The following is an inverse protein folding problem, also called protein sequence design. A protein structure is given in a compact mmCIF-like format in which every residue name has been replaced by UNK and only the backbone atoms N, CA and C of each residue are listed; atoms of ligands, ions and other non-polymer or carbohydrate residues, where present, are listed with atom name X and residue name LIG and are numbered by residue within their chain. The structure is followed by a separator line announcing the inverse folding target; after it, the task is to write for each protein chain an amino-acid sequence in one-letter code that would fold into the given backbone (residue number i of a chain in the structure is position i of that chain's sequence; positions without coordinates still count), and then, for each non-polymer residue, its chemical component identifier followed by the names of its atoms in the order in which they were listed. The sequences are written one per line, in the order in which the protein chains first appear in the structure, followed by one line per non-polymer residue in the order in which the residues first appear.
data_IF_837938502716
#
_entry.id   IF_837938502716
#
_cell.length_a   1.000
_cell.length_b   1.000
_cell.length_c   1.000
_cell.angle_alpha   90.00
_cell.angle_beta   90.00
_cell.angle_gamma   90.00
#
_symmetry.space_group_name_H-M   'P 1'
#
loop_
_entity.id
_entity.type
_entity.pdbx_description
1 polymer ?
#
# COMPACT_ATOMS: atom_id res chain seq x y z
N UNK A 1 -4.41 3.98 19.28
CA UNK A 1 -3.06 4.06 18.23
C UNK A 1 -2.95 5.42 17.25
N UNK A 2 -1.27 5.71 16.71
CA UNK A 2 -1.21 6.55 15.94
C UNK A 2 -2.14 6.18 14.73
N UNK A 3 -2.76 7.59 13.85
CA UNK A 3 -3.30 7.20 12.62
C UNK A 3 -2.35 7.77 11.60
N UNK A 4 -1.31 8.09 12.00
CA UNK A 4 -0.08 8.55 10.98
C UNK A 4 1.06 8.19 11.81
N UNK A 5 1.90 7.43 10.97
CA UNK A 5 2.99 6.79 10.74
C UNK A 5 3.81 7.18 9.77
N UNK A 6 5.39 7.41 10.21
CA UNK A 6 6.52 7.54 9.41
C UNK A 6 6.85 9.02 9.80
N UNK A 7 7.81 10.13 8.39
CA UNK A 7 7.84 9.56 7.14
C UNK A 7 8.69 8.06 7.01
N UNK A 8 7.97 7.13 6.54
CA UNK A 8 8.85 6.13 5.83
C UNK A 8 9.77 6.25 3.86
N UNK A 9 10.61 6.01 3.81
CA UNK A 9 10.99 5.84 2.76
C UNK A 9 9.92 4.79 1.83
N UNK A 10 9.72 5.38 1.04
CA UNK A 10 8.62 4.81 -0.38
C UNK A 10 9.48 4.58 -1.75
N UNK A 11 9.38 3.53 -2.13
CA UNK A 11 9.77 2.95 -3.50
C UNK A 11 9.60 3.99 -4.60
N UNK A 12 8.70 4.74 -4.69
CA UNK A 12 8.36 5.53 -5.34
C UNK A 12 7.60 7.42 -4.98
N UNK A 13 7.75 7.30 -4.20
CA UNK A 13 7.23 8.55 -3.33
C UNK A 13 8.16 9.59 -2.39
N UNK A 14 9.31 9.03 -2.35
CA UNK A 14 10.22 9.49 -1.47
C UNK A 14 10.10 9.19 -0.14
N UNK A 15 9.83 10.01 0.76
CA UNK A 15 10.02 10.07 2.18
C UNK A 15 8.25 9.86 2.29
N UNK A 16 7.35 9.14 2.74
CA UNK A 16 6.14 8.91 2.74
C UNK A 16 5.50 9.40 4.30
N UNK A 17 4.65 10.45 4.63
CA UNK A 17 4.00 9.97 5.75
C UNK A 17 2.64 9.86 5.76
N UNK A 18 2.53 8.67 5.97
CA UNK A 18 1.65 7.70 5.56
C UNK A 18 -0.01 7.83 6.77
N UNK A 19 -1.20 8.05 6.21
CA UNK A 19 -2.71 8.38 6.80
C UNK A 19 -3.23 6.65 6.95
N UNK A 20 -3.17 6.42 8.20
CA UNK A 20 -4.42 5.35 8.26
C UNK A 20 -5.59 5.43 8.54
N UNK A 21 -6.42 5.71 7.71
CA UNK A 21 -7.81 5.60 8.16
C UNK A 21 -8.75 4.18 8.64
N UNK A 22 -8.42 2.93 8.10
CA UNK A 22 -9.18 2.08 8.27
C UNK A 22 -8.40 1.11 9.32
N UNK A 23 -9.31 0.37 10.38
CA UNK A 23 -9.16 -0.82 11.27
C UNK A 23 -8.42 -1.59 10.24
N UNK A 24 -7.27 -2.36 10.99
CA UNK A 24 -6.45 -3.27 10.86
C UNK A 24 -6.78 -4.27 10.30
N UNK A 25 -6.76 -4.97 8.75
CA UNK A 25 -6.99 -5.81 8.13
C UNK A 25 -8.46 -5.64 7.34
N UNK A 26 -9.02 -4.48 7.44
CA UNK A 26 -10.38 -4.10 7.11
C UNK A 26 -10.09 -3.62 5.64
N UNK A 27 -10.90 -4.62 4.68
CA UNK A 27 -10.71 -4.37 3.75
C UNK A 27 -11.27 -4.72 2.43
N UNK A 28 -11.39 -4.36 1.08
CA UNK A 28 -12.46 -5.16 0.22
C UNK A 28 -11.78 -6.27 -0.56
N UNK A 29 -11.00 -6.28 -0.21
CA UNK A 29 -9.79 -7.47 -1.03
C UNK A 29 -9.57 -8.74 0.32
N UNK A 30 -9.23 -9.91 0.25
CA UNK A 30 -8.28 -10.71 0.62
C UNK A 30 -6.85 -11.26 -0.46
N UNK A 31 -6.74 -10.49 -0.56
CA UNK A 31 -5.25 -11.05 -1.60
C UNK A 31 -4.34 -12.09 -1.27
N UNK A 32 -4.03 -13.51 -2.13
CA UNK A 32 -3.15 -13.56 -1.49
C UNK A 32 -1.73 -13.59 -1.14
N UNK A 33 -1.38 -12.46 -1.67
CA UNK A 33 0.04 -11.65 -1.31
C UNK A 33 -0.26 -10.54 -0.46
N UNK A 34 -1.10 -10.50 0.11
CA UNK A 34 -1.06 -9.23 0.92
C UNK A 34 -0.41 -9.34 2.17
N UNK A 35 0.96 -8.05 2.28
CA UNK A 35 1.75 -8.25 2.95
C UNK A 35 1.25 -8.06 4.81
N UNK A 36 0.18 -7.72 5.12
CA UNK A 36 -0.46 -7.88 6.44
C UNK A 36 -0.68 -8.86 6.64
N UNK A 37 -0.55 -10.18 5.95
CA UNK A 37 -1.84 -11.26 6.23
C UNK A 37 -3.01 -11.66 5.49
N UNK A 38 -3.63 -12.47 5.76
CA UNK A 38 -5.47 -12.54 5.58
C UNK A 38 -6.27 -11.41 5.94
N UNK A 39 -7.07 -10.90 5.12
CA UNK A 39 -8.22 -10.05 5.41
C UNK A 39 -9.13 -10.64 6.63
N UNK A 40 -9.76 -9.86 7.84
CA UNK A 40 -10.17 -10.13 9.23
C UNK A 40 -11.55 -9.54 8.92
N UNK A 41 -11.80 -8.29 8.64
CA UNK A 41 -12.78 -7.83 8.49
C UNK A 41 -13.36 -7.38 6.44
N UNK A 42 -13.63 -8.19 5.75
CA UNK A 42 -14.12 -7.71 4.87
C UNK A 42 -15.08 -7.45 4.44
N UNK A 43 -14.93 -6.33 3.51
CA UNK A 43 -16.13 -5.59 3.34
C UNK A 43 -16.12 -4.74 2.77
N UNK A 44 -17.57 -4.19 2.09
CA UNK A 44 -17.81 -2.61 1.01
C UNK A 44 -18.22 -1.40 2.00
N UNK A 45 -18.80 -1.59 2.75
CA UNK A 45 -19.06 -0.67 3.84
C UNK A 45 -18.36 0.62 4.15
N UNK A 46 -19.20 1.73 3.68
CA UNK A 46 -18.34 2.98 4.00
C UNK A 46 -18.42 3.89 4.98
N UNK A 47 -17.55 4.76 6.11
CA UNK A 47 -18.01 4.81 7.57
C UNK A 47 -16.74 5.56 7.66
N UNK A 48 -16.90 6.28 8.52
CA UNK A 48 -16.03 7.33 9.38
C UNK A 48 -15.18 6.53 10.77
N UNK A 49 -14.23 5.40 10.26
CA UNK A 49 -13.86 4.37 10.86
C UNK A 49 -12.96 4.72 12.07
N UNK A 50 -12.35 6.40 11.92
CA UNK A 50 -11.76 6.90 12.84
C UNK A 50 -12.01 8.35 12.97
N UNK A 51 -11.90 9.11 14.27
CA UNK A 51 -12.21 10.40 14.16
C UNK A 51 -11.65 11.46 13.27
N UNK A 52 -11.96 11.92 12.02
CA UNK A 52 -11.17 12.80 11.16
C UNK A 52 -10.37 14.05 11.84
N UNK A 53 -11.02 14.48 12.72
CA UNK A 53 -10.45 15.26 13.43
C UNK A 53 -9.14 15.24 14.00
N UNK A 54 -9.23 14.00 15.10
CA UNK A 54 -7.91 13.56 15.66
C UNK A 54 -6.98 13.07 14.56
N UNK A 55 -7.08 12.64 13.41
CA UNK A 55 -6.20 12.41 12.79
C UNK A 55 -5.98 13.79 11.85
N UNK A 56 -6.28 15.03 11.45
CA UNK A 56 -5.98 15.95 11.25
C UNK A 56 -4.92 16.67 12.73
N UNK A 57 -5.60 16.62 13.36
CA UNK A 57 -4.34 17.11 14.33
C UNK A 57 -3.16 16.33 14.46
N UNK A 58 -3.00 15.11 14.53
CA UNK A 58 -1.84 14.28 14.37
C UNK A 58 -1.27 15.05 12.95
N UNK A 59 -1.73 14.68 12.02
CA UNK A 59 -0.93 15.11 11.19
C UNK A 59 -0.53 16.75 11.11
N UNK A 60 -1.08 17.30 11.18
CA UNK A 60 -0.46 18.74 11.52
C UNK A 60 0.52 18.98 12.25
N UNK A 61 0.90 18.21 13.33
CA UNK A 61 2.16 17.87 14.35
C UNK A 61 3.09 17.77 13.38
N UNK A 62 2.99 16.46 12.54
CA UNK A 62 4.13 15.58 11.98
C UNK A 62 4.44 16.33 10.35
N UNK A 63 3.50 17.09 9.74
CA UNK A 63 3.81 17.83 8.73
C UNK A 63 5.35 18.60 9.11
N UNK A 64 5.60 19.02 10.25
CA UNK A 64 7.08 19.31 10.87
C UNK A 64 8.43 18.11 9.82
N UNK A 65 8.23 17.41 10.20
CA UNK A 65 8.87 16.06 9.60
C UNK A 65 9.21 16.50 8.03
N UNK A 66 8.29 17.49 7.30
CA UNK A 66 8.68 17.89 6.00
C UNK A 66 8.96 16.46 4.88
N UNK A 67 8.12 15.80 4.89
CA UNK A 67 7.90 14.33 4.02
C UNK A 67 7.53 15.23 2.25
N UNK A 68 7.89 13.95 1.61
CA UNK A 68 7.78 14.25 0.19
C UNK A 68 6.19 14.10 -0.13
N UNK A 69 6.24 13.30 0.41
CA UNK A 69 4.13 12.84 -0.01
C UNK A 69 3.43 12.78 1.10
N UNK A 70 2.60 12.85 1.43
CA UNK A 70 1.11 12.37 2.30
C UNK A 70 0.58 11.48 2.19
N UNK A 71 0.06 10.01 2.35
CA UNK A 71 -0.14 9.28 1.75
C UNK A 71 -0.92 8.25 2.34
N UNK A 72 -2.73 8.52 1.58
CA UNK A 72 -3.58 7.81 2.39
C UNK A 72 -3.72 6.57 1.99
N UNK A 73 -2.69 5.68 2.94
CA UNK A 73 -3.05 4.38 2.88
C UNK A 73 -2.53 3.20 4.30
N UNK A 74 -2.64 2.40 4.08
CA UNK A 74 -2.51 1.32 5.41
C UNK A 74 -2.66 -0.09 5.36
N UNK A 75 -3.79 0.17 6.70
CA UNK A 75 -4.19 -1.43 7.48
C UNK A 75 -5.03 -1.97 6.42
N UNK A 76 -6.00 -1.39 5.62
CA UNK A 76 -6.99 -1.38 4.74
C UNK A 76 -6.64 -0.59 3.39
N UNK A 77 -8.40 -0.92 2.68
CA UNK A 77 -8.76 -0.29 1.85
C UNK A 77 -9.06 1.34 2.31
N UNK A 78 -7.91 2.05 1.72
CA UNK A 78 -8.55 3.84 2.26
C UNK A 78 -10.30 4.51 1.62
N UNK A 79 -10.28 3.91 0.44
CA UNK A 79 -11.50 4.36 0.22
C UNK A 79 -13.00 3.86 0.70
N UNK A 80 -12.54 2.93 1.49
CA UNK A 80 -13.47 2.67 3.19
C UNK A 80 -14.02 3.99 3.66
N UNK A 81 -13.37 4.62 4.07
CA UNK A 81 -13.55 6.01 4.60
C UNK A 81 -14.30 6.71 3.72
N UNK A 82 -15.23 7.31 4.25
CA UNK A 82 -16.75 7.34 3.47
C UNK A 82 -16.11 9.28 3.84
N UNK A 83 -15.17 9.95 4.26
CA UNK A 83 -15.09 11.61 4.18
C UNK A 83 -13.33 11.44 4.06
N UNK A 84 -13.21 10.71 2.68
CA UNK A 84 -12.01 11.17 1.99
C UNK A 84 -11.66 12.51 1.59
N UNK A 85 -12.71 12.86 0.50
CA UNK A 85 -12.38 14.16 0.33
C UNK A 85 -11.88 15.56 1.17
N UNK A 86 -13.39 15.60 2.33
CA UNK A 86 -13.06 16.49 3.42
C UNK A 86 -11.33 16.01 3.98
N UNK A 87 -10.67 14.67 3.90
CA UNK A 87 -9.15 14.88 4.69
C UNK A 87 -8.78 15.58 3.63
N UNK A 88 -8.86 15.07 2.13
CA UNK A 88 -7.50 15.64 1.09
C UNK A 88 -7.85 17.01 1.39
N UNK A 89 -9.13 17.80 1.31
CA UNK A 89 -9.44 19.18 1.62
C UNK A 89 -8.98 20.25 2.50
N UNK A 90 -8.73 19.37 4.31
CA UNK A 90 -8.31 19.58 4.62
C UNK A 90 -6.75 19.50 4.84
N UNK A 91 -5.87 18.39 4.25
CA UNK A 91 -4.70 18.62 4.56
C UNK A 91 -4.20 19.53 3.10
N UNK A 92 -4.22 19.78 2.48
CA UNK A 92 -4.30 20.50 1.45
C UNK A 92 -4.53 21.87 1.58
N UNK A 93 -5.19 22.41 2.78
CA UNK A 93 -5.26 23.63 3.03
C UNK A 93 -4.69 24.06 4.37
N UNK A 94 -4.13 22.84 4.53
CA UNK A 94 -2.68 23.15 5.90
C UNK A 94 -1.03 22.66 5.06
N UNK A 95 -0.69 22.46 3.75
CA UNK A 95 0.30 21.69 3.75
C UNK A 95 0.37 22.24 1.74
N UNK A 96 1.69 22.38 1.45
CA UNK A 96 1.53 22.71 0.01
C UNK A 96 2.24 21.05 -0.64
N UNK A 97 2.59 19.87 0.62
CA UNK A 97 2.97 18.63 0.44
C UNK A 97 2.02 17.98 -0.05
N UNK A 98 2.19 17.34 -1.31
CA UNK A 98 1.49 16.49 -2.35
C UNK A 98 0.58 15.02 -1.66
N UNK A 99 -0.84 15.29 -2.15
CA UNK A 99 -1.45 14.13 -1.13
C UNK A 99 -1.45 12.96 -2.22
N UNK A 100 -0.94 11.84 -1.60
CA UNK A 100 -1.30 10.71 -3.00
C UNK A 100 -2.27 9.66 -2.20
N UNK A 101 -3.19 8.94 -2.95
CA UNK A 101 -4.03 7.85 -2.34
C UNK A 101 -3.59 6.33 -2.97
N UNK A 102 -3.25 5.97 -2.98
CA UNK A 102 -3.00 3.87 -2.71
C UNK A 102 -4.02 2.93 -2.55
N UNK A 103 -4.97 2.75 -3.37
CA UNK A 103 -6.29 2.20 -3.49
C UNK A 103 -5.88 0.78 -4.57
N UNK A 104 -6.95 -0.08 -3.99
CA UNK A 104 -6.77 -1.28 -4.73
C UNK A 104 -7.93 -1.25 -5.85
N UNK A 105 -8.51 0.01 -5.90
CA UNK A 105 -9.42 0.23 -7.30
C UNK A 105 -10.65 -0.44 -6.63
N UNK A 106 -10.69 -1.16 -6.01
CA UNK A 106 -12.24 -1.60 -5.85
C UNK A 106 -13.76 -1.09 -6.22
N UNK A 107 -13.71 0.08 -5.16
CA UNK A 107 -15.19 1.02 -4.81
C UNK A 107 -15.13 2.26 -6.15
N UNK A 108 -13.90 1.98 -7.13
CA UNK A 108 -14.64 3.55 -8.27
C UNK A 108 -15.66 3.13 -9.68
N UNK A 109 -16.00 2.18 -9.14
CA UNK A 109 -17.20 1.53 -9.83
C UNK A 109 -18.79 2.73 -9.53
N UNK A 110 -18.10 3.61 -7.95
CA UNK A 110 -19.69 3.88 -7.27
C UNK A 110 -18.95 5.62 -7.65
N UNK A 111 -19.67 6.65 -8.21
CA UNK A 111 -19.60 7.70 -8.59
C UNK A 111 -18.64 8.68 -7.17
N UNK A 112 -19.67 8.07 -6.27
CA UNK A 112 -18.91 9.18 -4.95
C UNK A 112 -17.59 9.21 -4.75
N UNK A 113 -17.45 7.79 -4.90
CA UNK A 113 -15.95 7.48 -4.50
C UNK A 113 -15.16 7.93 -5.50
N UNK A 114 -15.22 8.38 -6.55
CA UNK A 114 -14.09 9.06 -7.60
C UNK A 114 -14.60 10.50 -7.74
N UNK A 115 -15.67 11.10 -7.00
CA UNK A 115 -15.95 12.26 -6.87
C UNK A 115 -14.93 12.76 -5.32
N UNK A 116 -14.84 11.88 -4.67
CA UNK A 116 -13.70 11.72 -3.45
C UNK A 116 -12.68 11.87 -3.51
N UNK A 117 -11.97 11.42 -4.68
CA UNK A 117 -10.40 11.56 -4.98
C UNK A 117 -10.26 12.79 -5.81
N UNK A 118 -11.00 13.22 -6.19
CA UNK A 118 -10.54 14.27 -7.60
C UNK A 118 -9.67 15.38 -6.94
N UNK A 119 -9.48 15.90 -5.91
CA UNK A 119 -8.52 16.85 -5.27
C UNK A 119 -7.24 16.01 -4.89
N UNK A 120 -6.93 14.87 -4.84
CA UNK A 120 -5.74 14.43 -4.62
C UNK A 120 -4.81 14.69 -5.95
N UNK A 121 -3.65 14.95 -5.47
CA UNK A 121 -2.48 15.21 -6.37
C UNK A 121 -2.54 13.75 -7.61
N UNK A 122 -1.69 12.58 -6.51
CA UNK A 122 -1.81 11.07 -6.99
C UNK A 122 -2.85 10.14 -6.47
N UNK A 123 -3.38 9.00 -7.85
CA UNK A 123 -4.06 8.39 -7.39
C UNK A 123 -3.07 7.04 -7.85
N UNK A 124 -3.14 6.24 -7.45
CA UNK A 124 -2.59 4.68 -7.35
C UNK A 124 -3.44 3.48 -7.32
N UNK A 125 -4.51 3.70 -7.33
CA UNK A 125 -4.90 2.09 -8.37
C UNK A 125 -3.97 1.10 -8.08
N UNK A 126 -4.88 -0.27 -8.03
CA UNK A 126 -4.00 -1.93 -8.43
C UNK A 126 -4.72 -2.30 -9.54
N UNK A 127 -4.16 -3.16 -10.40
CA UNK A 127 -4.71 -3.99 -11.42
C UNK A 127 -4.00 -5.08 -11.40
N UNK A 128 -4.46 -6.21 -10.86
CA UNK A 128 -3.62 -7.47 -10.24
C UNK A 128 -4.04 -8.36 -11.17
N UNK A 129 -5.27 -8.62 -12.19
CA UNK A 129 -5.44 -10.00 -12.88
C UNK A 129 -6.19 -9.27 -14.48
N UNK A 130 -6.36 -9.50 -15.27
CA UNK A 130 -6.81 -9.30 -16.62
C UNK A 130 -8.40 -9.82 -17.00
N UNK A 131 -9.01 -10.82 -16.03
CA UNK A 131 -10.00 -11.10 -16.26
C UNK A 131 -10.60 -11.73 -14.79
N UNK A 132 -12.16 -12.19 -14.49
CA UNK A 132 -13.01 -12.50 -13.55
C UNK A 132 -12.10 -13.61 -12.84
N UNK A 133 -12.00 -14.80 -13.32
CA UNK A 133 -11.34 -15.72 -12.28
C UNK A 133 -10.08 -15.60 -11.97
N UNK A 134 -8.96 -14.76 -12.62
CA UNK A 134 -7.86 -14.53 -12.06
C UNK A 134 -7.98 -13.25 -10.91
N UNK A 135 -8.75 -12.54 -11.09
CA UNK A 135 -9.30 -11.83 -10.00
C UNK A 135 -10.08 -12.47 -9.19
N UNK A 136 -10.85 -13.35 -9.06
CA UNK A 136 -11.09 -14.20 -8.25
C UNK A 136 -10.09 -14.82 -7.39
N UNK A 137 -9.04 -15.57 -7.92
CA UNK A 137 -7.65 -16.47 -7.83
C UNK A 137 -6.51 -15.52 -6.95
N UNK A 138 -6.44 -14.39 -7.20
CA UNK A 138 -5.60 -13.34 -6.69
C UNK A 138 -6.28 -12.31 -5.31
N UNK A 139 -7.49 -11.54 -5.86
CA UNK A 139 -7.52 -10.92 -4.69
C UNK A 139 -8.92 -10.98 -3.73
N UNK A 140 -9.25 -12.24 -4.12
CA UNK A 140 -10.17 -12.42 -3.89
C UNK A 140 -11.36 -11.58 -3.35
N UNK A 141 -12.10 -10.86 -3.67
CA UNK A 141 -13.07 -9.44 -3.57
C UNK A 141 -14.01 -9.93 -2.69
N UNK A 142 -14.53 -8.90 -2.41
CA UNK A 142 -15.85 -8.95 -1.21
C UNK A 142 -16.77 -9.14 -2.78
N UNK A 143 -17.94 -10.12 -2.34
CA UNK A 143 -19.15 -11.05 -3.22
C UNK A 143 -19.78 -9.92 -3.95
N UNK A 144 -19.95 -8.22 -3.84
CA UNK A 144 -20.57 -7.64 -4.88
C UNK A 144 -19.95 -7.03 -5.21
N UNK A 145 -18.76 -7.37 -5.60
CA UNK A 145 -17.76 -6.44 -6.48
C UNK A 145 -16.87 -7.69 -7.45
N UNK A 146 -17.49 -6.92 -8.96
CA UNK A 146 -16.95 -7.93 -9.95
C UNK A 146 -16.24 -7.07 -10.41
N UNK A 147 -14.90 -8.17 -11.29
CA UNK A 147 -14.08 -7.93 -11.97
C UNK A 147 -14.71 -6.42 -13.29
N UNK A 148 -15.19 -6.54 -14.10
CA UNK A 148 -15.50 -5.88 -15.07
C UNK A 148 -16.28 -4.52 -14.83
N UNK A 149 -16.65 -4.36 -13.52
CA UNK A 149 -17.41 -3.46 -12.70
C UNK A 149 -15.72 -2.41 -12.03
N UNK A 150 -15.06 -3.14 -11.49
CA UNK A 150 -14.60 -2.46 -10.62
C UNK A 150 -13.17 -1.70 -12.07
N UNK A 151 -12.94 -2.19 -13.41
CA UNK A 151 -12.36 -2.23 -14.04
C UNK A 151 -13.00 -1.12 -14.83
N UNK A 152 -14.11 -0.98 -15.32
CA UNK A 152 -14.75 0.13 -15.80
C UNK A 152 -15.08 1.25 -14.79
N UNK A 153 -14.73 1.32 -13.54
CA UNK A 153 -14.81 1.93 -12.42
C UNK A 153 -12.96 3.07 -13.03
N UNK A 154 -12.03 2.30 -12.67
CA UNK A 154 -10.94 2.30 -12.83
C UNK A 154 -10.53 3.43 -14.61
N UNK A 155 -11.56 2.82 -15.70
CA UNK A 155 -11.64 4.13 -16.60
C UNK A 155 -12.71 4.66 -16.67
N UNK A 156 -13.33 4.55 -15.69
CA UNK A 156 -14.16 6.03 -15.95
C UNK A 156 -13.43 7.39 -14.76
N UNK A 157 -12.91 6.91 -13.81
CA UNK A 157 -12.17 7.44 -12.78
C UNK A 157 -10.72 8.29 -13.90
N UNK A 158 -10.29 7.14 -14.34
CA UNK A 158 -9.00 8.13 -15.27
C UNK A 158 -9.75 9.06 -16.57
N UNK A 159 -10.61 8.97 -16.93
CA UNK A 159 -11.30 9.83 -17.93
C UNK A 159 -11.62 10.99 -17.00
N UNK A 160 -11.84 11.16 -16.16
CA UNK A 160 -12.88 12.74 -15.46
C UNK A 160 -11.18 13.02 -14.38
N UNK A 161 -10.50 12.19 -13.91
CA UNK A 161 -9.41 12.58 -13.00
C UNK A 161 -8.38 13.29 -13.99
N UNK A 162 -8.00 14.37 -13.53
CA UNK A 162 -6.92 15.59 -14.07
C UNK A 162 -5.51 15.26 -12.91
N UNK A 163 -5.71 14.70 -12.21
CA UNK A 163 -3.97 14.47 -11.33
C UNK A 163 -3.42 13.67 -11.83
N UNK A 164 -2.43 13.10 -11.28
CA UNK A 164 -1.23 12.34 -11.77
C UNK A 164 -1.83 10.70 -11.37
N UNK A 165 -1.98 9.81 -12.62
CA UNK A 165 -2.94 8.46 -12.08
C UNK A 165 -1.55 7.24 -12.34
N UNK A 166 -1.23 6.63 -11.78
CA UNK A 166 -0.07 5.75 -11.42
C UNK A 166 -1.03 4.51 -11.88
N UNK A 167 -0.72 3.14 -12.36
CA UNK A 167 -1.49 1.79 -12.08
C UNK A 167 -0.32 1.05 -11.49
N UNK A 168 -0.31 0.56 -10.00
CA UNK A 168 0.27 -0.60 -9.98
C UNK A 168 -0.46 -2.20 -10.01
N UNK A 169 0.31 -2.99 -10.70
CA UNK A 169 0.32 -4.04 -11.12
C UNK A 169 1.23 -4.75 -10.75
N UNK A 170 0.67 -5.67 -9.61
CA UNK A 170 1.04 -6.75 -8.87
C UNK A 170 1.15 -7.95 -9.20
N UNK A 171 2.64 -8.53 -9.74
CA UNK A 171 2.51 -9.59 -10.41
C UNK A 171 3.35 -11.26 -9.41
N UNK A 172 2.72 -12.19 -9.54
CA UNK A 172 2.99 -13.43 -9.13
C UNK A 172 3.48 -14.58 -9.91
N UNK A 173 4.47 -15.22 -9.37
CA UNK A 173 4.45 -16.55 -10.25
C UNK A 173 3.69 -17.65 -10.25
N UNK A 174 3.45 -18.17 -11.45
CA UNK A 174 2.75 -19.14 -11.78
C UNK A 174 1.21 -18.78 -11.48
N UNK A 175 1.05 -17.38 -11.69
CA UNK A 175 -0.23 -16.72 -11.30
C UNK A 175 -0.45 -15.65 -12.26
N UNK A 176 -0.65 -14.17 -12.14
CA UNK A 176 -0.49 -13.34 -13.10
C UNK A 176 0.88 -12.97 -14.16
N UNK A 177 2.34 -13.44 -13.85
CA UNK A 177 3.39 -13.40 -14.31
C UNK A 177 3.11 -14.51 -15.44
N UNK A 178 2.36 -14.87 -15.81
CA UNK A 178 2.13 -15.88 -16.60
C UNK A 178 1.87 -15.05 -18.10
N UNK A 179 2.82 -15.34 -19.43
CA UNK A 179 2.63 -14.46 -20.46
C UNK A 179 1.32 -14.18 -21.02
N UNK A 180 0.39 -15.16 -21.24
CA UNK A 180 -1.12 -14.99 -21.39
C UNK A 180 -1.69 -13.84 -20.38
N UNK A 181 -1.72 -14.37 -19.03
CA UNK A 181 -2.14 -13.31 -17.94
C UNK A 181 -1.98 -12.02 -18.29
N UNK A 182 -0.09 -11.59 -18.08
CA UNK A 182 0.30 -10.74 -18.25
C UNK A 182 -0.15 -9.75 -19.50
N UNK A 183 -0.51 -10.28 -20.49
CA UNK A 183 -1.07 -10.28 -22.17
C UNK A 183 -2.67 -8.86 -21.53
N UNK A 184 -3.50 -10.22 -21.09
CA UNK A 184 -4.92 -9.77 -20.59
C UNK A 184 -4.89 -8.34 -19.57
N UNK A 185 -3.83 -8.39 -18.44
CA UNK A 185 -3.93 -7.24 -17.59
C UNK A 185 -3.42 -6.12 -18.80
N UNK A 186 -2.37 -6.17 -19.48
CA UNK A 186 -1.80 -5.16 -20.48
C UNK A 186 -2.94 -4.45 -21.45
N UNK A 187 -3.65 -5.38 -21.74
CA UNK A 187 -4.83 -5.22 -22.69
C UNK A 187 -5.88 -4.16 -21.44
N UNK A 188 -6.12 -4.29 -20.41
CA UNK A 188 -6.85 -3.57 -19.62
C UNK A 188 -6.51 -2.52 -19.54
N UNK A 189 -5.00 -2.32 -19.07
CA UNK A 189 -4.13 -1.10 -19.02
C UNK A 189 -4.30 -0.25 -20.37
N UNK A 190 -3.98 -0.70 -21.73
CA UNK A 190 -4.46 -0.09 -22.16
C UNK A 190 -5.91 0.52 -22.75
N UNK A 191 -6.72 0.09 -22.20
CA UNK A 191 -8.12 0.71 -21.81
C UNK A 191 -8.15 2.02 -20.88
N UNK A 192 -7.34 1.81 -19.87
CA UNK A 192 -7.44 2.80 -18.52
C UNK A 192 -6.61 3.86 -18.88
N UNK A 193 -5.37 3.90 -19.68
CA UNK A 193 -4.34 4.96 -20.03
C UNK A 193 -4.13 5.27 -18.77
N UNK A 194 -3.25 5.04 -18.07
CA UNK A 194 -2.73 5.51 -16.98
C UNK A 194 -1.19 6.51 -17.41
N UNK A 195 -1.11 7.44 -16.14
CA UNK A 195 0.55 8.07 -16.99
C UNK A 195 1.45 7.26 -16.76
N UNK A 196 1.95 6.53 -15.80
CA UNK A 196 2.48 5.66 -15.75
C UNK A 196 2.12 4.05 -14.78
N UNK A 197 2.55 3.00 -15.49
CA UNK A 197 2.14 1.44 -14.63
C UNK A 197 3.78 0.85 -13.98
N UNK A 198 3.17 0.64 -13.21
CA UNK A 198 4.48 -0.03 -11.78
C UNK A 198 3.81 -1.03 -11.37
N UNK A 199 5.02 -2.16 -12.13
CA UNK A 199 5.18 -3.49 -11.49
C UNK A 199 5.82 -3.37 -10.38
N UNK A 200 4.90 -4.34 -9.55
CA UNK A 200 5.39 -5.11 -7.65
C UNK A 200 5.23 -6.34 -8.04
N UNK A 201 6.32 -7.12 -6.90
CA UNK A 201 5.70 -8.55 -6.72
C UNK A 201 6.03 -9.06 -5.09
N UNK A 202 5.75 -10.12 -4.72
CA UNK A 202 5.89 -10.61 -3.11
C UNK A 202 7.27 -10.29 -2.54
N UNK A 203 7.49 -9.07 -2.61
CA UNK A 203 9.14 -9.06 -2.10
C UNK A 203 8.91 -9.43 0.17
N UNK A 204 7.96 -9.12 0.50
CA UNK A 204 8.22 -9.45 1.80
C UNK A 204 6.54 -10.55 2.01
N UNK A 205 6.86 -11.18 3.04
CA UNK A 205 6.15 -12.39 3.79
C UNK A 205 4.66 -12.48 3.21
N UNK A 206 3.86 -12.98 2.05
CA UNK A 206 2.87 -12.89 1.94
C UNK A 206 1.46 -13.39 2.88
N UNK A 207 0.19 -13.11 2.75
CA UNK A 207 -0.80 -13.58 3.24
C UNK A 207 -0.57 -15.32 3.05
N UNK A 208 -0.39 -15.71 1.52
CA UNK A 208 -0.62 -17.11 1.18
C UNK A 208 0.76 -17.67 1.13
N UNK A 209 1.59 -18.57 1.75
CA UNK A 209 2.81 -19.01 1.19
C UNK A 209 2.90 -19.35 -0.06
N UNK A 210 1.93 -19.81 -0.79
CA UNK A 210 2.10 -20.02 -2.43
C UNK A 210 2.01 -19.18 -3.30
N UNK A 211 1.69 -17.79 -2.95
CA UNK A 211 1.82 -16.38 -3.31
C UNK A 211 3.72 -15.92 -4.19
N UNK A 212 4.17 -16.39 -4.65
CA UNK A 212 5.80 -16.57 -5.05
C UNK A 212 5.86 -15.34 -5.60
N UNK A 213 6.82 -14.63 -5.11
CA UNK A 213 7.43 -13.28 -5.75
C UNK A 213 8.31 -13.99 -7.37
N UNK A 214 8.21 -12.99 -8.31
CA UNK A 214 8.80 -13.67 -9.78
C UNK A 214 10.03 -12.64 -9.50
N UNK A 215 11.19 -13.14 -10.02
CA UNK A 215 12.34 -12.85 -10.19
C UNK A 215 12.78 -11.29 -11.17
N UNK A 216 13.53 -10.81 -10.77
CA UNK A 216 14.01 -9.61 -11.11
C UNK A 216 13.87 -9.51 -12.69
N UNK A 217 14.56 -10.37 -13.65
CA UNK A 217 14.69 -10.77 -15.05
C UNK A 217 13.43 -10.41 -15.63
N UNK A 218 12.60 -11.61 -15.47
CA UNK A 218 11.59 -11.74 -15.53
C UNK A 218 10.65 -10.45 -15.41
N UNK A 219 10.70 -9.77 -14.61
CA UNK A 219 9.74 -8.28 -13.99
C UNK A 219 10.20 -7.11 -15.35
N UNK A 220 11.56 -7.42 -15.42
CA UNK A 220 11.86 -6.51 -16.63
C UNK A 220 11.33 -6.95 -17.85
N UNK A 221 11.23 -8.15 -18.44
CA UNK A 221 11.10 -8.86 -19.87
C UNK A 221 9.03 -8.35 -19.57
N UNK A 222 8.79 -8.55 -18.22
CA UNK A 222 7.12 -8.26 -18.63
C UNK A 222 6.75 -7.03 -18.65
N UNK A 223 7.54 -5.91 -18.34
CA UNK A 223 7.66 -4.49 -18.10
C UNK A 223 7.69 -4.27 -19.15
N UNK A 224 8.05 -4.63 -20.38
CA UNK A 224 8.02 -4.49 -21.84
C UNK A 224 6.72 -4.47 -22.50
N UNK A 225 6.01 -5.23 -21.89
CA UNK A 225 4.14 -5.60 -22.38
C UNK A 225 3.76 -4.49 -22.08
N UNK A 226 3.37 -3.65 -21.85
CA UNK A 226 2.60 -2.48 -21.09
C UNK A 226 3.08 -1.41 -21.44
N UNK A 227 1.89 -0.52 -22.01
CA UNK A 227 1.83 0.64 -22.81
C UNK A 227 0.99 1.79 -22.13
N UNK A 228 1.67 2.51 -21.31
CA UNK A 228 2.97 3.05 -21.48
C UNK A 228 4.24 1.51 -20.82
N UNK A 229 5.31 1.42 -21.39
CA UNK A 229 6.29 0.77 -20.45
C UNK A 229 6.28 0.57 -18.83
N UNK A 230 6.22 -0.91 -18.82
CA UNK A 230 5.88 -0.33 -16.90
C UNK A 230 7.57 -0.14 -15.91
N UNK A 231 7.66 0.46 -15.26
CA UNK A 231 8.73 0.79 -14.14
C UNK A 231 8.75 -0.27 -13.03
N UNK A 232 9.99 -1.54 -13.04
CA UNK A 232 9.86 -2.47 -12.26
C UNK A 232 10.51 -1.17 -10.45
N UNK A 233 9.54 -1.37 -9.50
CA UNK A 233 9.28 -0.96 -8.43
C UNK A 233 9.76 -1.99 -7.11
N UNK A 234 9.95 -3.25 -7.18
CA UNK A 234 9.88 -4.30 -6.87
C UNK A 234 11.27 -4.28 -5.93
N UNK A 235 12.38 -3.55 -6.32
CA UNK A 235 13.55 -3.45 -5.67
C UNK A 235 13.81 -2.10 -4.71
N UNK A 236 14.42 -2.49 -3.28
CA UNK A 236 14.72 -1.31 -2.60
C UNK A 236 16.09 -0.46 -2.63
N UNK A 237 16.85 -0.90 -3.49
CA UNK A 237 18.30 -0.43 -3.61
C UNK A 237 17.89 0.85 -4.27
N UNK A 238 18.83 2.30 -2.85
CA UNK A 238 18.46 3.15 -3.80
C UNK A 238 18.01 4.33 -2.83
N UNK A 239 17.05 4.36 -1.94
CA UNK A 239 16.64 5.02 -1.20
C UNK A 239 17.40 5.23 0.08
N UNK A 240 18.15 5.85 -0.03
CA UNK A 240 18.63 6.45 1.68
C UNK A 240 17.82 7.52 1.74
N UNK A 241 17.67 7.22 3.17
CA UNK A 241 16.73 8.49 3.73
C UNK A 241 18.22 9.81 4.20
N UNK A 242 18.58 10.66 4.12
CA UNK A 242 19.11 11.52 4.84
C UNK A 242 18.07 12.24 5.14
N UNK A 243 18.06 11.78 6.85
CA UNK A 243 17.27 12.95 7.72
C UNK A 243 17.97 13.00 8.89
N UNK A 244 18.22 14.16 9.30
CA UNK A 244 18.59 14.50 10.86
C UNK A 244 17.39 13.91 11.71
N UNK A 245 16.52 13.17 11.46
CA UNK A 245 15.88 12.86 12.34
C UNK A 245 16.57 11.61 12.97
N UNK A 246 16.20 11.59 14.45
CA UNK A 246 17.03 10.67 15.37
C UNK A 246 15.74 9.33 15.56
N UNK A 247 15.72 8.57 14.62
CA UNK A 247 15.13 7.55 14.47
C UNK A 247 15.14 6.93 16.33
N UNK A 248 14.40 5.81 16.69
CA UNK A 248 14.37 5.65 18.02
C UNK A 248 13.77 3.99 18.38
N UNK A 249 13.54 3.39 19.36
CA UNK A 249 13.15 2.10 19.43
C UNK A 249 11.54 2.04 18.67
N UNK A 250 10.83 3.56 19.47
CA UNK A 250 9.56 3.59 18.98
C UNK A 250 9.19 3.56 17.66
N UNK A 251 9.99 3.71 16.82
CA UNK A 251 10.32 4.08 15.05
C UNK A 251 10.49 2.89 14.74
N UNK A 252 10.94 1.99 15.42
CA UNK A 252 11.63 0.95 14.56
C UNK A 252 9.96 0.28 15.06
N UNK A 253 9.49 0.11 16.20
CA UNK A 253 7.97 -0.88 16.90
C UNK A 253 6.75 -0.51 15.59
N UNK A 254 6.91 0.96 15.51
CA UNK A 254 5.87 1.66 14.48
C UNK A 254 6.25 1.28 13.00
N UNK A 255 7.28 1.06 12.60
CA UNK A 255 7.41 0.78 11.61
C UNK A 255 6.93 -1.10 11.28
N UNK A 256 7.88 -1.54 12.11
CA UNK A 256 7.26 -3.45 11.99
C UNK A 256 5.83 -3.40 12.71
N UNK A 257 5.07 -2.51 13.39
CA UNK A 257 3.94 -3.25 13.42
C UNK A 257 2.99 -3.08 12.40
N UNK A 258 2.94 -1.95 10.88
CA UNK A 258 2.37 -1.77 9.92
C UNK A 258 2.72 -2.56 8.65
N UNK A 259 3.80 -3.26 9.05
CA UNK A 259 4.35 -4.85 8.07
C UNK A 259 5.47 -5.40 8.28
N UNK A 260 5.83 -6.49 7.78
CA UNK A 260 6.89 -7.46 7.90
C UNK A 260 8.27 -6.75 7.55
N UNK A 261 8.73 -6.57 8.21
CA UNK A 261 10.73 -5.67 7.83
C UNK A 261 11.50 -6.67 7.55
N UNK A 262 12.68 -6.94 7.01
CA UNK A 262 13.97 -7.34 6.73
C UNK A 262 14.89 -6.06 7.91
N UNK A 263 15.71 -6.41 8.63
CA UNK A 263 16.88 -5.74 9.19
C UNK A 263 17.48 -4.57 8.01
N UNK A 264 17.34 -5.08 6.68
CA UNK A 264 17.79 -4.01 5.52
C UNK A 264 16.76 -2.88 5.48
N UNK A 265 15.81 -3.59 5.67
CA UNK A 265 14.19 -2.74 5.38
C UNK A 265 14.35 -1.69 6.32
N UNK A 266 14.73 -1.94 7.61
CA UNK A 266 14.34 -0.92 9.12
C UNK A 266 15.64 -0.07 8.67
N UNK A 267 16.45 -0.63 8.95
CA UNK A 267 17.86 0.52 8.50
C UNK A 267 17.88 1.79 7.55
N UNK A 268 17.90 1.28 6.50
CA UNK A 268 17.47 2.02 5.04
C UNK A 268 16.26 2.68 5.22
N UNK A 269 14.88 2.31 5.66
CA UNK A 269 13.78 3.10 6.44
C UNK A 269 14.27 4.32 7.33
N UNK A 270 14.83 3.95 8.01
CA UNK A 270 15.04 4.89 9.32
C UNK A 270 16.31 5.83 9.35
N UNK A 271 16.98 5.61 8.36
CA UNK A 271 18.61 6.04 8.48
C UNK A 271 18.94 5.40 9.07
N UNK A 272 19.21 4.74 9.85
CA UNK A 272 19.73 3.49 10.87
C UNK A 272 21.23 3.25 10.64
N UNK A 273 22.12 2.44 11.44
CA UNK A 273 23.04 2.08 11.02
C UNK A 273 22.76 0.91 11.22
N UNK A 274 22.54 -0.38 10.47
CA UNK A 274 22.64 -1.87 10.84
C UNK A 274 22.33 -2.65 12.24
N UNK A 275 23.76 -1.83 12.85
CA UNK A 275 23.88 -2.23 14.28
C UNK A 275 23.19 -1.96 15.21
N UNK A 276 22.20 -0.81 15.03
CA UNK A 276 21.54 0.13 16.32
C UNK A 276 20.57 -0.72 15.77
N UNK A 277 19.67 -1.15 14.64
CA UNK A 277 18.69 -1.88 14.35
C UNK A 277 18.63 -3.13 15.05
N UNK A 278 19.74 -3.90 15.19
CA UNK A 278 20.06 -5.26 15.78
C UNK A 278 19.50 -4.92 17.18
N UNK A 279 20.29 -4.13 17.40
CA UNK A 279 19.94 -3.61 19.08
C UNK A 279 18.31 -3.43 19.39
N UNK A 280 18.03 -2.65 18.75
CA UNK A 280 16.41 -2.26 18.97
C UNK A 280 15.94 -3.74 18.47
N UNK A 281 15.70 -4.32 17.76
CA UNK A 281 14.80 -5.72 17.49
C UNK A 281 15.04 -6.48 18.47
N UNK A 282 16.42 -6.39 18.85
CA UNK A 282 16.76 -7.46 20.43
C UNK A 282 15.93 -7.45 21.33
N UNK A 283 15.77 -5.79 21.68
CA UNK A 283 15.19 -5.01 22.71
C UNK A 283 13.48 -5.41 22.34
N UNK A 284 13.12 -5.63 21.05
CA UNK A 284 11.58 -5.50 20.92
C UNK A 284 10.95 -7.29 21.26
N UNK A 285 12.24 -7.93 20.63
CA UNK A 285 11.92 -9.42 20.98
C UNK A 285 12.34 -9.81 22.24
N UNK A 286 13.12 -9.28 23.47
CA UNK A 286 13.31 -9.48 24.60
C UNK A 286 11.94 -8.89 25.00
N UNK A 287 11.44 -7.94 24.76
CA UNK A 287 10.08 -7.67 25.49
C UNK A 287 8.71 -8.36 24.50
N UNK A 288 9.09 -9.39 24.48
CA UNK A 288 7.76 -10.53 23.41
C UNK A 288 6.98 -9.51 22.45
N UNK A 289 7.69 -8.41 21.67
CA UNK A 289 6.51 -7.23 21.52
C UNK A 289 6.99 -7.47 19.83
N UNK A 290 7.72 -8.22 18.80
CA UNK A 290 7.82 -8.97 17.79
C UNK A 290 7.43 -10.18 17.25
N UNK A 291 7.16 -10.49 16.48
CA UNK A 291 7.29 -11.97 15.82
C UNK A 291 8.44 -11.94 14.48
N UNK A 292 9.19 -13.29 14.20
CA UNK A 292 9.85 -13.40 13.05
C UNK A 292 9.08 -14.48 12.53
N UNK A 293 9.74 -14.28 11.24
CA UNK A 293 9.36 -15.16 9.66
C UNK A 293 9.86 -14.94 8.46
N UNK A 294 10.35 -16.14 8.26
CA UNK A 294 11.69 -16.43 7.21
C UNK A 294 10.57 -16.70 6.18
N UNK A 295 11.07 -15.81 4.93
CA UNK A 295 10.77 -15.74 3.56
C UNK A 295 11.81 -15.22 2.29
N UNK A 296 11.78 -16.31 1.50
CA UNK A 296 12.57 -16.13 0.37
C UNK A 296 14.12 -16.11 0.58
N UNK A 297 14.46 -16.89 1.84
CA UNK A 297 16.07 -17.18 2.55
C UNK A 297 16.24 -15.50 3.64
N UNK A 298 15.33 -14.96 3.66
CA UNK A 298 15.22 -13.27 4.24
C UNK A 298 14.56 -13.22 5.89
N UNK A 299 14.76 -12.92 7.21
CA UNK A 299 14.52 -12.82 7.75
C UNK A 299 13.53 -11.82 8.06
N UNK A 300 12.17 -12.06 8.77
CA UNK A 300 11.44 -10.29 8.73
C UNK A 300 10.41 -10.45 9.86
N UNK A 301 10.47 -9.16 10.53
CA UNK A 301 10.22 -9.04 11.87
C UNK A 301 8.91 -8.46 11.36
N UNK A 302 8.12 -8.43 12.81
CA UNK A 302 6.80 -8.08 12.40
C UNK A 302 6.05 -7.77 13.62
N UNK A 303 5.72 -6.19 14.46
CA UNK A 303 4.65 -6.15 15.46
C UNK A 303 4.12 -7.31 15.92
N UNK A 304 3.87 -7.78 16.98
CA UNK A 304 2.71 -8.27 17.52
C UNK A 304 1.54 -7.42 17.51
N UNK A 305 0.36 -7.58 17.24
CA UNK A 305 -1.05 -6.76 17.12
C UNK A 305 -1.54 -7.42 18.49
N UNK A 306 -1.41 -6.48 19.57
CA UNK A 306 -2.82 -7.13 20.69
C UNK A 306 -3.95 -7.31 20.26
N UNK A 307 -4.61 -8.05 20.09
CA UNK A 307 -6.08 -8.24 20.05
C UNK A 307 -6.98 -7.43 20.81
N UNK A 308 -7.45 -5.71 20.03
CA UNK A 308 -8.29 -5.09 20.43
C UNK A 308 -9.49 -6.28 21.72
N UNK A 309 -9.42 -5.76 22.58
CA UNK A 309 -10.54 -6.00 23.73
C UNK A 309 -11.68 -5.57 23.03
N UNK A 310 -12.81 -6.64 22.68
CA UNK A 310 -14.17 -6.22 22.17
C UNK A 310 -14.40 -5.40 23.27
N UNK A 311 -14.62 -4.18 23.30
CA UNK A 311 -15.89 -3.46 23.74
C UNK A 311 -17.19 -3.73 23.28
N UNK A 312 -17.68 -4.82 24.60
CA UNK A 312 -18.97 -5.52 24.41
C UNK A 312 -20.18 -4.36 24.69
#
# INVERSE_FOLDING_TARGET
MSHIYGPVPSRRLGRSLGVDLIPFKTCTYDCIYCQLGRTTRKTVERNEWVPLDDVVAELKEKLALKPDYITLSGSGEPTLCSRLDELIGRTRSMTTIPVAVLTNGSLLGQEEVRRQLMDAHLVIPSLDAGHSSMFQAVNRPYESISFERMLEGLIAFRKDYHGEYWLEVFLLAGYTAIDSETRKIAECVSRIKPDRVQLNTATRPPAEDYAVMVGRQRLAELATRFDPPAEVIADYRGVHAQSDFKAGLDSVLEMIQRRPCSLEDIADGLGMHRNEVIKYVEELDAKGLLEKRSSGGKLFYSGKHQPEETQR
#
